data_IF_629674334552
#
_entry.id   IF_629674334552
#
_cell.length_a   1.000
_cell.length_b   1.000
_cell.length_c   1.000
_cell.angle_alpha   90.00
_cell.angle_beta   90.00
_cell.angle_gamma   90.00
#
_symmetry.space_group_name_H-M   'P 1'
#
loop_
_entity.id
_entity.type
_entity.pdbx_description
1 polymer ?
#
# COMPACT_ATOMS: atom_id res chain seq x y z
N UNK A 1 46.70 -21.80 8.82
CA UNK A 1 46.45 -21.75 7.90
C UNK A 1 45.09 -22.20 8.10
N UNK A 2 44.47 -23.30 8.67
CA UNK A 2 43.07 -23.62 9.07
C UNK A 2 42.18 -22.46 9.90
N UNK A 3 43.11 -21.85 10.78
CA UNK A 3 42.53 -20.57 11.86
C UNK A 3 41.96 -19.85 10.90
N UNK A 4 42.68 -19.41 10.06
CA UNK A 4 42.62 -18.13 9.07
C UNK A 4 41.14 -18.25 8.24
N UNK A 5 41.38 -19.71 7.49
CA UNK A 5 40.04 -20.02 6.38
C UNK A 5 38.60 -20.32 6.81
N UNK A 6 38.90 -21.29 7.84
CA UNK A 6 37.74 -21.68 8.51
C UNK A 6 37.52 -20.66 9.71
N UNK A 7 37.97 -19.63 10.45
CA UNK A 7 37.32 -19.27 11.74
C UNK A 7 37.30 -17.21 11.15
N UNK A 8 38.17 -17.10 11.10
CA UNK A 8 38.35 -15.28 10.66
C UNK A 8 37.81 -15.37 9.49
N UNK A 9 38.02 -15.74 8.30
CA UNK A 9 36.89 -15.24 6.85
C UNK A 9 35.66 -15.56 7.59
N UNK A 10 34.93 -16.64 7.87
CA UNK A 10 33.70 -16.94 8.01
C UNK A 10 33.32 -16.13 8.87
N UNK A 11 33.51 -15.65 9.98
CA UNK A 11 33.80 -14.63 11.40
C UNK A 11 33.39 -13.19 10.30
N UNK A 12 34.13 -12.52 10.03
CA UNK A 12 34.18 -11.94 8.82
C UNK A 12 32.72 -11.10 7.75
N UNK A 13 32.72 -12.31 7.36
CA UNK A 13 31.50 -12.18 6.38
C UNK A 13 30.18 -12.00 6.98
N UNK A 14 30.32 -13.11 8.27
CA UNK A 14 29.10 -13.34 9.25
C UNK A 14 28.80 -11.39 9.92
N UNK A 15 29.76 -11.14 10.19
CA UNK A 15 29.80 -9.82 10.73
C UNK A 15 29.51 -8.70 10.44
N UNK A 16 30.22 -8.44 9.13
CA UNK A 16 29.62 -7.89 7.50
C UNK A 16 27.73 -8.52 7.39
N UNK A 17 27.45 -9.39 7.29
CA UNK A 17 25.74 -9.80 7.39
C UNK A 17 24.96 -9.06 8.55
N UNK A 18 25.71 -9.36 9.71
CA UNK A 18 24.78 -8.61 10.69
C UNK A 18 24.96 -7.25 11.05
N UNK A 19 25.89 -6.76 10.65
CA UNK A 19 26.24 -4.78 11.01
C UNK A 19 25.18 -4.58 9.76
N UNK A 20 24.64 -5.02 8.66
CA UNK A 20 23.96 -4.31 7.67
C UNK A 20 22.56 -4.54 7.83
N UNK A 21 22.13 -4.98 8.75
CA UNK A 21 21.15 -4.84 9.24
C UNK A 21 20.64 -3.88 9.85
N UNK A 22 21.87 -3.12 10.49
CA UNK A 22 21.79 -2.06 11.66
C UNK A 22 22.30 -0.71 11.67
N UNK A 23 23.28 -0.83 10.45
CA UNK A 23 24.20 0.48 10.31
C UNK A 23 24.03 0.80 8.92
N UNK A 24 24.13 2.09 8.52
CA UNK A 24 24.03 2.69 7.29
C UNK A 24 24.53 2.46 6.22
N UNK A 25 24.28 2.74 4.76
CA UNK A 25 24.99 2.13 4.02
C UNK A 25 26.53 2.40 4.15
N UNK A 26 26.97 1.83 4.06
CA UNK A 26 29.12 1.35 4.01
C UNK A 26 29.97 1.70 5.54
N UNK A 27 28.57 1.79 6.55
CA UNK A 27 29.66 1.76 8.15
C UNK A 27 29.83 0.35 8.37
N UNK A 28 29.35 -0.76 7.71
CA UNK A 28 29.82 -2.33 7.91
C UNK A 28 31.24 -2.35 7.65
N UNK A 29 31.51 -1.93 6.46
CA UNK A 29 32.58 -2.19 5.94
C UNK A 29 33.77 -2.22 6.75
N UNK A 30 33.91 -1.28 7.77
CA UNK A 30 35.20 -0.96 8.63
C UNK A 30 35.68 -2.44 9.33
N UNK A 31 34.67 -2.67 9.99
CA UNK A 31 34.78 -4.01 10.97
C UNK A 31 35.05 -4.93 10.29
N UNK A 32 34.48 -5.49 8.89
CA UNK A 32 35.09 -6.36 8.19
C UNK A 32 35.85 -6.08 7.82
N UNK A 33 36.23 -5.34 7.13
CA UNK A 33 37.62 -5.01 7.06
C UNK A 33 39.06 -5.06 7.80
N UNK A 34 38.63 -4.80 9.38
CA UNK A 34 39.49 -5.21 10.72
C UNK A 34 39.44 -6.70 10.69
N UNK A 35 38.44 -7.30 10.57
CA UNK A 35 38.68 -8.60 10.87
C UNK A 35 39.39 -9.25 9.30
N UNK A 36 39.26 -8.91 8.63
CA UNK A 36 40.44 -9.53 7.41
C UNK A 36 41.46 -8.70 7.42
N UNK A 37 41.85 -7.58 7.46
CA UNK A 37 43.26 -7.18 7.54
C UNK A 37 44.08 -7.99 9.26
N UNK A 38 43.31 -8.21 10.44
CA UNK A 38 44.18 -9.42 11.33
C UNK A 38 43.87 -10.74 10.90
N UNK A 39 43.38 -11.19 9.84
CA UNK A 39 43.61 -12.65 9.32
C UNK A 39 44.97 -12.70 8.08
N UNK A 40 44.78 -11.91 7.44
CA UNK A 40 46.24 -11.56 6.89
C UNK A 40 47.47 -12.02 7.43
N UNK A 41 48.13 -11.39 8.49
CA UNK A 41 49.27 -12.09 8.46
C UNK A 41 49.62 -13.47 9.08
N UNK A 42 47.94 -14.06 9.90
CA UNK A 42 48.13 -15.75 10.42
C UNK A 42 48.04 -16.34 9.01
N UNK A 43 47.31 -15.72 7.71
CA UNK A 43 47.34 -16.52 6.89
C UNK A 43 48.58 -16.53 5.82
N UNK A 44 49.36 -15.60 5.98
CA UNK A 44 50.25 -15.28 5.37
C UNK A 44 51.59 -16.32 6.06
N UNK A 45 51.61 -16.31 7.31
CA UNK A 45 52.47 -16.70 8.13
C UNK A 45 52.25 -18.45 8.02
N UNK A 46 50.78 -18.58 8.66
CA UNK A 46 50.59 -20.14 8.25
C UNK A 46 50.80 -20.68 6.67
N UNK A 47 50.60 -20.15 5.24
CA UNK A 47 51.01 -20.45 3.96
C UNK A 47 52.97 -20.61 3.95
N UNK A 48 53.70 -19.87 4.71
CA UNK A 48 54.67 -19.48 4.69
C UNK A 48 55.48 -20.96 5.39
N UNK A 49 54.74 -21.32 6.57
CA UNK A 49 55.09 -22.36 7.27
C UNK A 49 54.75 -23.50 6.77
N UNK A 50 53.58 -23.78 5.97
CA UNK A 50 53.25 -24.47 5.02
C UNK A 50 54.38 -25.27 3.48
N UNK A 51 54.60 -24.26 2.92
CA UNK A 51 55.59 -24.24 2.00
C UNK A 51 57.05 -24.54 2.50
N UNK A 52 56.59 -24.28 3.71
CA UNK A 52 58.63 -24.17 4.22
C UNK A 52 58.60 -26.17 4.27
N UNK A 53 57.67 -26.28 5.11
CA UNK A 53 57.65 -27.80 5.53
C UNK A 53 56.92 -28.64 4.34
N UNK A 54 56.61 -28.19 3.49
CA UNK A 54 56.17 -29.40 1.98
C UNK A 54 57.69 -28.95 1.03
N UNK A 55 58.64 -27.80 1.08
CA UNK A 55 59.87 -28.01 0.80
C UNK A 55 61.16 -29.09 1.61
N UNK A 56 60.37 -29.00 2.80
CA UNK A 56 62.01 -29.74 3.50
C UNK A 56 61.10 -31.54 3.11
N UNK A 57 59.68 -32.03 3.02
CA UNK A 57 59.57 -33.21 3.01
C UNK A 57 59.49 -33.79 1.59
N UNK A 58 59.76 -32.89 0.39
CA UNK A 58 60.09 -33.60 -0.79
C UNK A 58 58.41 -33.54 -1.40
N UNK A 59 57.22 -33.18 -0.72
CA UNK A 59 55.90 -33.34 -1.21
C UNK A 59 55.38 -32.29 -1.63
N UNK A 60 56.09 -31.22 -2.32
CA UNK A 60 55.65 -30.25 -3.50
C UNK A 60 54.34 -30.17 -3.97
N UNK A 61 54.48 -31.75 -4.65
CA UNK A 61 53.33 -31.99 -6.03
C UNK A 61 52.50 -32.66 -5.49
N UNK A 62 52.17 -32.73 -4.54
CA UNK A 62 50.36 -33.35 -3.56
C UNK A 62 49.55 -32.40 -3.52
N UNK A 63 48.40 -33.20 -3.91
CA UNK A 63 46.89 -32.54 -3.88
C UNK A 63 46.45 -31.36 -3.17
N UNK A 64 47.17 -31.55 -1.88
CA UNK A 64 46.70 -30.23 -0.60
C UNK A 64 47.62 -29.31 -0.59
N UNK A 65 48.77 -29.33 -1.45
CA UNK A 65 49.52 -28.26 -1.75
C UNK A 65 48.98 -27.39 -2.85
N UNK A 66 48.45 -28.17 -3.57
CA UNK A 66 47.71 -27.39 -4.67
C UNK A 66 46.41 -27.09 -4.13
N UNK A 67 45.92 -26.95 -3.42
CA UNK A 67 44.54 -26.45 -2.80
C UNK A 67 44.88 -25.38 -2.12
N UNK A 68 45.74 -25.65 -1.25
CA UNK A 68 45.99 -24.70 -0.45
C UNK A 68 46.90 -23.23 -1.38
N UNK A 69 47.70 -23.67 -2.35
CA UNK A 69 48.22 -22.35 -2.96
C UNK A 69 46.93 -22.14 -3.89
N UNK A 70 45.84 -22.73 -4.58
CA UNK A 70 44.18 -22.18 -4.41
C UNK A 70 43.82 -21.37 -3.99
N UNK A 71 43.23 -21.19 -2.79
CA UNK A 71 42.92 -20.73 -1.65
C UNK A 71 43.54 -19.89 -1.32
N UNK A 72 44.95 -19.60 -1.10
CA UNK A 72 45.80 -18.40 -0.82
C UNK A 72 45.75 -17.20 -2.19
N UNK A 73 45.77 -17.71 -3.41
CA UNK A 73 45.94 -16.63 -4.37
C UNK A 73 44.21 -16.27 -4.85
N UNK A 74 43.12 -17.21 -4.46
CA UNK A 74 41.59 -16.91 -4.31
C UNK A 74 41.26 -15.51 -3.08
N UNK A 75 41.95 -15.95 -2.04
CA UNK A 75 42.15 -14.34 -0.70
C UNK A 75 42.27 -13.28 -1.77
N UNK A 76 43.98 -13.60 -2.32
CA UNK A 76 44.07 -12.16 -2.69
C UNK A 76 43.32 -11.40 -3.95
N UNK A 77 42.70 -12.28 -4.62
CA UNK A 77 41.93 -11.77 -5.45
C UNK A 77 40.58 -11.15 -4.93
N UNK A 78 39.93 -11.76 -4.48
CA UNK A 78 38.77 -11.37 -2.86
C UNK A 78 39.36 -9.76 -2.62
N UNK A 79 41.00 -9.84 -1.97
CA UNK A 79 41.20 -8.69 -1.05
C UNK A 79 41.46 -7.53 -2.12
N UNK A 80 41.68 -7.65 -3.48
CA UNK A 80 41.66 -6.44 -4.64
C UNK A 80 40.16 -6.29 -4.88
N UNK A 81 39.22 -7.50 -4.98
CA UNK A 81 38.08 -7.17 -5.57
C UNK A 81 37.14 -6.31 -4.34
N UNK A 82 37.65 -6.22 -2.91
CA UNK A 82 37.34 -5.48 -1.62
C UNK A 82 37.45 -4.39 -1.93
N UNK A 83 38.96 -4.14 -2.52
CA UNK A 83 39.30 -2.54 -2.43
C UNK A 83 38.90 -1.82 -3.53
N UNK A 84 38.50 -2.65 -4.29
CA UNK A 84 37.95 -1.64 -5.78
C UNK A 84 36.18 -1.16 -5.87
N UNK A 85 36.12 -2.39 -4.82
CA UNK A 85 34.25 -2.24 -4.29
C UNK A 85 34.26 -1.10 -3.34
N UNK A 86 35.44 -0.45 -2.46
CA UNK A 86 35.55 0.31 -1.13
C UNK A 86 36.08 1.73 -1.95
N UNK A 87 36.62 1.49 -3.55
CA UNK A 87 37.14 2.76 -4.00
C UNK A 87 36.10 3.41 -4.72
N UNK A 88 34.91 2.76 -4.91
CA UNK A 88 34.10 3.11 -6.11
C UNK A 88 33.21 4.39 -5.10
N UNK A 89 33.22 5.60 -5.71
CA UNK A 89 32.21 6.47 -5.00
C UNK A 89 30.92 5.99 -5.08
N UNK A 90 29.90 6.08 -4.19
CA UNK A 90 28.58 5.49 -4.33
C UNK A 90 28.21 6.91 -4.99
N UNK A 91 27.65 6.21 -6.25
CA UNK A 91 26.60 6.86 -7.11
C UNK A 91 25.22 6.94 -6.50
N UNK A 92 25.00 8.13 -5.62
CA UNK A 92 24.05 7.99 -4.67
C UNK A 92 22.70 8.18 -5.89
N UNK A 93 21.96 6.91 -6.12
CA UNK A 93 20.72 7.34 -6.56
C UNK A 93 19.81 8.55 -6.02
N UNK A 94 19.98 9.34 -7.11
CA UNK A 94 18.85 10.72 -6.81
C UNK A 94 18.03 10.91 -5.13
N UNK A 95 18.23 11.38 -4.60
CA UNK A 95 17.74 12.17 -3.14
C UNK A 95 18.16 13.26 -4.34
N UNK A 96 16.48 13.74 -4.53
CA UNK A 96 16.50 15.40 -5.33
C UNK A 96 16.41 15.96 -3.84
N UNK A 97 17.60 16.51 -3.98
CA UNK A 97 17.71 17.71 -3.17
C UNK A 97 17.31 18.86 -3.37
N UNK A 98 16.40 19.37 -2.73
CA UNK A 98 15.76 20.71 -3.58
C UNK A 98 16.81 21.42 -4.17
N UNK A 99 16.73 22.19 -5.04
CA UNK A 99 17.41 23.31 -6.04
C UNK A 99 17.22 24.73 -4.72
N UNK A 100 18.93 25.37 -4.30
CA UNK A 100 18.57 26.29 -3.97
C UNK A 100 18.80 27.58 -4.91
N UNK A 101 18.47 27.49 -6.24
CA UNK A 101 17.74 28.38 -7.32
C UNK A 101 16.81 28.45 -7.31
N UNK A 102 16.05 27.35 -6.99
CA UNK A 102 14.35 27.96 -6.98
C UNK A 102 14.12 28.47 -6.43
N UNK A 103 13.92 29.95 -6.70
CA UNK A 103 13.45 31.19 -6.08
C UNK A 103 12.30 30.92 -5.09
N UNK A 104 12.05 31.04 -4.11
CA UNK A 104 10.67 30.77 -3.03
C UNK A 104 9.50 31.32 -4.33
N UNK A 105 8.46 30.82 -4.39
CA UNK A 105 7.45 30.69 -4.81
C UNK A 105 6.56 32.06 -4.04
N UNK A 106 6.99 33.34 -4.12
CA UNK A 106 6.45 34.37 -3.53
C UNK A 106 5.54 34.48 -4.60
N UNK A 107 4.34 33.75 -4.76
CA UNK A 107 3.11 33.74 -4.68
C UNK A 107 3.11 34.34 -3.26
N UNK A 108 2.72 36.24 -3.36
CA UNK A 108 2.38 36.63 -2.32
C UNK A 108 1.07 35.52 -1.18
N UNK A 109 0.33 35.29 -0.15
CA UNK A 109 -0.41 34.84 0.35
C UNK A 109 -1.28 36.13 0.13
N UNK A 110 -1.98 36.12 -1.10
CA UNK A 110 -3.55 37.03 -1.16
C UNK A 110 -3.57 36.91 0.16
N UNK A 111 -3.80 38.24 0.77
CA UNK A 111 -4.50 38.41 2.11
C UNK A 111 -5.55 38.08 1.97
N UNK A 112 -5.62 37.55 2.67
CA UNK A 112 -6.91 36.89 3.05
C UNK A 112 -8.04 37.77 3.27
N UNK A 113 -8.49 38.62 2.20
CA UNK A 113 -9.41 39.75 1.82
C UNK A 113 -10.33 39.30 3.46
N UNK A 114 -10.62 40.82 4.45
CA UNK A 114 -11.37 39.90 5.59
C UNK A 114 -12.55 39.82 4.99
N UNK A 115 -12.92 38.35 5.39
CA UNK A 115 -14.58 38.31 4.92
C UNK A 115 -15.84 39.12 5.59
N UNK A 116 -16.35 40.31 4.98
CA UNK A 116 -17.20 41.24 4.52
C UNK A 116 -18.20 40.46 5.02
N UNK A 117 -18.87 40.53 5.92
CA UNK A 117 -20.21 39.72 6.12
C UNK A 117 -21.52 40.53 5.44
N UNK A 118 -22.02 39.40 4.26
CA UNK A 118 -22.54 39.94 3.06
C UNK A 118 -24.11 40.80 3.78
N UNK A 119 -23.94 41.57 2.89
CA UNK A 119 -25.34 42.80 3.56
C UNK A 119 -26.61 42.19 3.04
N UNK A 120 -27.70 42.30 3.68
CA UNK A 120 -28.80 41.76 3.32
C UNK A 120 -29.48 42.83 2.45
N UNK A 121 -29.89 42.09 0.84
CA UNK A 121 -30.05 42.19 -0.03
C UNK A 121 -31.74 42.28 0.31
N UNK A 122 -32.67 42.88 -0.13
CA UNK A 122 -34.04 42.57 0.20
C UNK A 122 -34.28 40.89 -0.67
N UNK A 123 -35.07 40.88 -0.39
CA UNK A 123 -35.80 39.14 -0.34
C UNK A 123 -36.56 39.45 -1.73
N UNK A 124 -35.97 39.11 -2.81
CA UNK A 124 -36.61 39.04 -3.87
C UNK A 124 -37.76 38.32 -4.25
N UNK A 125 -38.81 38.13 -4.93
CA UNK A 125 -39.95 37.50 -4.32
C UNK A 125 -39.27 35.92 -5.28
N UNK A 126 -39.57 35.04 -4.57
CA UNK A 126 -39.25 33.31 -5.20
C UNK A 126 -40.38 33.08 -5.87
N UNK A 127 -40.39 33.21 -6.97
CA UNK A 127 -41.56 32.23 -8.09
C UNK A 127 -41.79 30.63 -6.93
N UNK A 128 -43.03 30.99 -6.69
CA UNK A 128 -43.41 29.44 -6.49
C UNK A 128 -42.80 28.26 -7.32
N UNK A 129 -42.48 27.24 -6.85
CA UNK A 129 -42.21 26.23 -7.79
C UNK A 129 -43.55 25.44 -8.16
N UNK A 130 -43.65 26.28 -9.48
CA UNK A 130 -44.28 25.54 -10.42
C UNK A 130 -43.76 24.00 -10.54
N UNK A 131 -44.21 22.91 -10.23
CA UNK A 131 -44.13 21.59 -10.57
C UNK A 131 -44.10 21.54 -12.21
N UNK A 132 -42.59 22.04 -12.52
CA UNK A 132 -42.45 21.55 -14.25
C UNK A 132 -42.36 20.24 -14.53
N UNK A 133 -43.90 19.53 -14.71
CA UNK A 133 -43.97 18.23 -15.20
C UNK A 133 -43.28 18.13 -16.85
N UNK A 134 -42.10 19.00 -17.43
CA UNK A 134 -41.58 18.64 -18.36
C UNK A 134 -39.87 19.05 -18.18
N UNK A 135 -38.99 17.80 -17.76
CA UNK A 135 -37.73 18.59 -17.84
C UNK A 135 -37.41 18.80 -19.58
N UNK A 136 -36.79 19.88 -19.65
CA UNK A 136 -36.69 20.68 -20.52
C UNK A 136 -35.77 19.65 -21.52
N UNK A 137 -36.07 19.26 -23.07
CA UNK A 137 -35.84 18.33 -23.98
C UNK A 137 -34.42 19.07 -24.15
N UNK A 138 -33.16 17.79 -24.05
CA UNK A 138 -31.89 18.78 -23.79
C UNK A 138 -31.39 18.33 -24.91
N UNK A 139 -30.60 20.10 -24.98
CA UNK A 139 -30.26 20.19 -26.37
C UNK A 139 -29.36 19.27 -27.08
N UNK A 140 -29.73 19.28 -28.33
CA UNK A 140 -29.10 18.26 -28.75
C UNK A 140 -27.50 18.10 -29.81
N UNK A 141 -27.06 19.50 -28.98
CA UNK A 141 -25.91 19.77 -29.79
C UNK A 141 -24.79 19.66 -28.35
N UNK A 142 -25.36 19.50 -27.33
CA UNK A 142 -24.74 19.49 -25.73
C UNK A 142 -24.27 17.70 -25.35
N UNK A 143 -23.56 17.08 -25.27
CA UNK A 143 -23.55 15.79 -24.99
C UNK A 143 -24.29 15.67 -23.64
N UNK A 144 -24.71 14.42 -23.62
CA UNK A 144 -25.31 14.06 -22.01
C UNK A 144 -24.42 14.00 -21.04
N UNK A 145 -24.68 14.62 -20.21
CA UNK A 145 -23.73 14.91 -18.47
C UNK A 145 -23.11 13.34 -18.02
N UNK A 146 -23.63 12.32 -18.95
CA UNK A 146 -23.16 11.08 -18.53
C UNK A 146 -21.26 10.42 -19.30
N UNK A 147 -21.60 11.81 -21.15
CA UNK A 147 -20.25 11.56 -21.48
C UNK A 147 -19.62 12.06 -20.88
N UNK A 148 -19.87 13.60 -20.57
CA UNK A 148 -18.62 14.61 -19.47
C UNK A 148 -18.06 13.41 -18.65
N UNK A 149 -16.78 14.24 -18.25
CA UNK A 149 -15.96 14.36 -16.98
C UNK A 149 -16.51 14.33 -15.91
N UNK A 150 -17.09 14.34 -14.65
CA UNK A 150 -17.55 14.46 -13.83
C UNK A 150 -16.48 15.91 -12.81
N UNK A 151 -17.08 17.09 -13.14
CA UNK A 151 -16.55 18.00 -11.99
C UNK A 151 -15.71 17.87 -10.86
N UNK A 152 -15.15 18.20 -9.86
CA UNK A 152 -14.69 18.01 -9.02
C UNK A 152 -14.55 19.12 -8.29
N UNK A 153 -14.86 19.02 -6.55
CA UNK A 153 -15.35 20.17 -5.60
C UNK A 153 -13.72 20.72 -5.23
N UNK A 154 -13.52 21.91 -4.92
CA UNK A 154 -12.69 22.46 -4.63
C UNK A 154 -12.19 21.83 -2.65
N UNK A 155 -10.77 21.66 -2.48
CA UNK A 155 -10.60 21.37 -1.01
C UNK A 155 -10.42 22.39 -0.03
N UNK A 156 -10.86 22.17 0.68
CA UNK A 156 -10.81 23.69 1.60
C UNK A 156 -9.44 23.40 3.17
N UNK A 157 -9.40 22.18 3.73
CA UNK A 157 -8.64 21.80 4.94
C UNK A 157 -7.36 20.96 3.93
N UNK A 158 -7.64 20.37 3.22
CA UNK A 158 -6.58 19.32 2.91
C UNK A 158 -6.51 18.32 3.85
N UNK A 159 -7.59 17.67 4.11
CA UNK A 159 -7.72 16.33 4.88
C UNK A 159 -8.09 15.24 4.57
N UNK A 160 -7.13 14.11 4.17
CA UNK A 160 -7.39 12.86 3.76
C UNK A 160 -8.62 11.68 4.78
N UNK A 161 -9.42 11.66 4.60
CA UNK A 161 -10.22 11.04 4.90
C UNK A 161 -10.63 9.16 4.40
N UNK A 162 -10.51 9.27 3.33
CA UNK A 162 -10.36 7.98 2.72
C UNK A 162 -9.43 7.69 1.24
N UNK A 163 -9.30 6.53 1.12
CA UNK A 163 -8.45 6.09 -0.18
C UNK A 163 -8.82 5.03 -0.41
N UNK A 164 -9.66 5.06 -1.98
CA UNK A 164 -10.11 4.17 -2.73
C UNK A 164 -8.98 3.17 -3.50
N UNK A 165 -9.26 2.16 -3.35
CA UNK A 165 -8.11 1.23 -4.16
C UNK A 165 -8.93 0.55 -5.23
N UNK A 166 -9.08 0.48 -6.19
CA UNK A 166 -9.36 -0.05 -7.26
C UNK A 166 -8.47 -1.02 -8.57
N UNK A 167 -9.25 -2.35 -8.43
CA UNK A 167 -8.19 -3.22 -9.17
C UNK A 167 -9.41 -4.07 -10.05
N UNK A 168 -8.75 -4.07 -11.20
CA UNK A 168 -9.30 -5.23 -12.49
C UNK A 168 -8.36 -5.62 -13.32
N UNK A 169 -8.75 -6.71 -14.33
CA UNK A 169 -8.06 -7.59 -15.23
C UNK A 169 -8.30 -6.44 -16.07
N UNK A 170 -9.51 -6.08 -16.20
CA UNK A 170 -9.83 -5.26 -17.46
C UNK A 170 -10.11 -3.73 -17.00
N UNK A 171 -9.70 -3.33 -18.29
CA UNK A 171 -9.27 -1.23 -17.66
C UNK A 171 -10.47 -0.47 -18.32
N UNK A 172 -11.15 -0.72 -19.25
CA UNK A 172 -12.47 -0.07 -19.26
C UNK A 172 -13.42 -0.64 -18.44
N UNK A 173 -13.75 -1.81 -18.10
CA UNK A 173 -14.46 -1.51 -16.53
C UNK A 173 -14.29 -0.80 -15.11
N UNK A 174 -12.77 -0.73 -14.93
CA UNK A 174 -12.83 -0.11 -14.06
C UNK A 174 -12.42 1.44 -14.36
N UNK A 175 -12.21 2.17 -15.53
CA UNK A 175 -12.73 3.16 -15.92
C UNK A 175 -14.03 4.08 -15.90
N UNK A 176 -15.00 3.05 -16.35
CA UNK A 176 -16.64 3.36 -16.34
C UNK A 176 -16.34 3.03 -14.66
N UNK A 177 -16.62 2.43 -13.52
CA UNK A 177 -16.45 2.42 -12.50
C UNK A 177 -15.97 3.42 -11.94
N UNK A 178 -14.80 3.88 -12.04
CA UNK A 178 -14.58 5.09 -11.90
C UNK A 178 -15.58 6.71 -11.83
N UNK A 179 -16.03 6.69 -13.53
CA UNK A 179 -16.31 7.78 -14.02
C UNK A 179 -17.48 7.64 -12.72
N UNK A 180 -18.71 6.38 -12.61
CA UNK A 180 -19.85 6.17 -11.55
C UNK A 180 -19.06 6.65 -10.30
N UNK A 181 -18.47 6.44 -9.76
CA UNK A 181 -17.73 6.93 -8.68
C UNK A 181 -17.35 8.60 -8.25
N UNK A 182 -16.82 9.03 -9.39
CA UNK A 182 -16.98 10.68 -9.53
C UNK A 182 -17.95 11.60 -9.61
N UNK A 183 -19.22 10.97 -10.45
CA UNK A 183 -20.30 11.14 -10.78
C UNK A 183 -21.11 11.48 -9.03
N UNK A 184 -21.24 10.00 -8.31
CA UNK A 184 -21.86 10.52 -7.19
C UNK A 184 -20.99 10.96 -6.16
N UNK A 185 -19.57 10.94 -6.25
CA UNK A 185 -18.99 11.71 -4.99
C UNK A 185 -19.11 13.45 -5.29
N UNK A 186 -19.50 14.18 -6.53
CA UNK A 186 -19.74 15.19 -7.05
C UNK A 186 -21.33 15.46 -6.62
N UNK A 187 -22.32 14.53 -6.75
CA UNK A 187 -23.78 14.73 -6.19
C UNK A 187 -23.85 15.24 -4.68
N UNK A 188 -23.07 14.56 -3.92
CA UNK A 188 -22.36 14.35 -2.66
C UNK A 188 -21.73 15.52 -2.07
N UNK A 189 -21.22 16.36 -2.62
CA UNK A 189 -20.33 17.65 -2.12
C UNK A 189 -18.70 17.03 -1.79
N UNK A 190 -18.25 15.31 -2.19
CA UNK A 190 -17.38 15.48 -1.85
C UNK A 190 -16.31 15.15 -2.71
N UNK A 191 -15.23 16.14 -2.32
CA UNK A 191 -13.69 16.56 -2.82
C UNK A 191 -12.84 15.64 -2.95
N UNK A 192 -12.94 15.01 -4.29
CA UNK A 192 -12.20 13.81 -4.79
C UNK A 192 -10.39 14.23 -5.52
N UNK A 193 -9.47 13.48 -4.93
CA UNK A 193 -8.49 13.69 -6.12
C UNK A 193 -8.94 13.41 -7.63
N UNK A 194 -7.95 13.63 -8.61
CA UNK A 194 -7.78 13.38 -9.36
C UNK A 194 -7.96 11.31 -9.69
N UNK A 195 -8.35 10.63 -10.78
CA UNK A 195 -7.43 9.18 -10.33
C UNK A 195 -6.73 8.90 -10.90
N UNK A 196 -5.59 8.45 -9.61
CA UNK A 196 -4.36 8.11 -9.95
C UNK A 196 -4.27 6.46 -10.90
N UNK A 197 -3.51 6.59 -12.27
CA UNK A 197 -3.27 5.07 -12.17
C UNK A 197 -1.52 4.55 -11.29
N UNK A 198 -1.93 3.84 -10.99
CA UNK A 198 -0.85 2.53 -10.23
C UNK A 198 -0.03 1.99 -11.13
N UNK A 199 0.65 1.52 -11.08
CA UNK A 199 1.71 0.23 -11.97
C UNK A 199 0.87 -0.47 -11.88
N UNK A 200 0.58 -1.19 -13.10
CA UNK A 200 0.00 -2.82 -13.46
C UNK A 200 0.68 -3.85 -12.91
N UNK A 201 0.38 -4.61 -12.42
CA UNK A 201 1.06 -5.46 -11.99
C UNK A 201 1.07 -6.72 -13.06
N UNK A 202 1.99 -7.16 -13.83
CA UNK A 202 1.83 -8.77 -14.62
C UNK A 202 2.44 -9.72 -13.84
N UNK A 203 1.74 -10.64 -13.82
CA UNK A 203 2.21 -12.09 -13.52
C UNK A 203 2.43 -12.88 -15.00
N UNK A 204 3.27 -13.13 -15.16
CA UNK A 204 4.06 -14.21 -16.14
C UNK A 204 3.66 -15.85 -15.81
N UNK A 205 2.84 -16.87 -16.72
CA UNK A 205 2.81 -18.18 -16.73
C UNK A 205 3.29 -18.72 -17.69
N UNK A 206 3.83 -20.14 -18.18
CA UNK A 206 4.54 -20.79 -18.63
C UNK A 206 3.79 -21.72 -18.35
N UNK A 207 3.02 -22.27 -19.67
CA UNK A 207 2.11 -23.64 -19.41
C UNK A 207 2.45 -24.66 -20.52
N UNK A 208 2.95 -25.85 -20.42
CA UNK A 208 3.03 -26.85 -21.82
C UNK A 208 1.99 -26.64 -22.79
N UNK A 209 1.79 -26.84 -23.44
CA UNK A 209 0.49 -26.77 -25.09
C UNK A 209 0.07 -28.05 -24.65
N UNK A 210 0.31 -29.09 -24.28
CA UNK A 210 -0.20 -30.95 -24.53
C UNK A 210 0.13 -31.13 -22.52
N UNK A 211 -1.45 -31.78 -22.78
CA UNK A 211 -1.40 -32.24 -20.78
C UNK A 211 -0.26 -33.68 -20.70
N UNK A 212 0.82 -33.85 -21.55
CA UNK A 212 1.41 -35.31 -21.58
C UNK A 212 2.76 -34.59 -22.76
N UNK A 213 3.72 -35.33 -22.32
CA UNK A 213 5.24 -35.51 -22.46
C UNK A 213 5.50 -34.70 -23.15
N UNK A 214 5.19 -33.35 -23.75
CA UNK A 214 5.65 -32.72 -25.43
C UNK A 214 5.95 -31.08 -24.64
N UNK A 215 7.30 -31.30 -23.32
CA UNK A 215 7.93 -29.99 -22.78
C UNK A 215 8.08 -28.72 -23.37
N UNK A 216 8.74 -29.46 -24.96
CA UNK A 216 9.20 -28.25 -25.87
C UNK A 216 8.44 -27.10 -26.24
N UNK A 217 7.30 -27.33 -26.17
CA UNK A 217 5.88 -26.76 -26.54
C UNK A 217 5.25 -26.01 -25.34
N UNK A 218 5.45 -24.84 -25.10
CA UNK A 218 5.02 -24.15 -24.61
C UNK A 218 4.07 -23.10 -24.37
N UNK A 219 3.49 -22.60 -23.56
CA UNK A 219 2.84 -21.51 -23.95
C UNK A 219 2.87 -20.20 -23.19
N UNK A 220 3.02 -19.15 -23.34
CA UNK A 220 3.17 -17.66 -22.16
C UNK A 220 2.02 -17.25 -21.96
N UNK A 221 1.50 -17.42 -21.23
CA UNK A 221 -0.33 -16.33 -20.48
C UNK A 221 0.27 -15.65 -19.75
N UNK A 222 -0.34 -14.30 -19.11
CA UNK A 222 -0.16 -12.99 -19.22
C UNK A 222 -1.38 -12.79 -18.29
N UNK A 223 -1.25 -12.38 -16.91
CA UNK A 223 -2.69 -11.82 -16.09
C UNK A 223 -2.19 -10.61 -15.71
N UNK A 224 -2.61 -9.54 -16.23
CA UNK A 224 -2.61 -8.15 -15.85
C UNK A 224 -4.07 -7.59 -14.90
N UNK A 225 -3.01 -6.78 -13.81
CA UNK A 225 -3.80 -6.14 -12.73
C UNK A 225 -3.94 -4.55 -13.15
N UNK A 226 -4.46 -4.15 -13.42
CA UNK A 226 -5.02 -2.86 -13.78
C UNK A 226 -5.13 -2.26 -12.28
N UNK A 227 -4.27 -0.68 -11.74
CA UNK A 227 -4.69 -0.74 -9.81
C UNK A 227 -4.85 1.02 -10.67
N UNK A 228 -5.95 1.49 -9.71
CA UNK A 228 -6.63 3.02 -9.25
C UNK A 228 -6.47 3.14 -8.18
N UNK A 229 -5.84 4.63 -7.73
CA UNK A 229 -6.55 4.97 -6.77
C UNK A 229 -6.74 6.47 -6.61
N UNK A 230 -7.87 6.64 -5.73
CA UNK A 230 -9.02 7.92 -5.63
C UNK A 230 -8.54 8.18 -4.08
N UNK A 231 -8.29 9.62 -3.95
CA UNK A 231 -8.20 10.06 -2.78
C UNK A 231 -9.28 10.99 -2.25
N UNK A 232 -10.04 10.92 -1.03
CA UNK A 232 -11.26 11.12 -0.50
C UNK A 232 -10.29 12.61 0.57
N UNK A 233 -11.00 13.85 0.27
CA UNK A 233 -10.85 14.70 0.79
C UNK A 233 -12.03 15.56 1.92
N UNK A 234 -11.72 16.16 3.00
CA UNK A 234 -12.57 17.11 3.70
C UNK A 234 -13.95 16.90 3.21
N UNK A 235 -14.22 15.81 3.77
CA UNK A 235 -15.67 15.26 3.64
C UNK A 235 -16.34 14.68 5.27
N UNK A 236 -17.10 14.91 5.29
CA UNK A 236 -17.96 14.13 6.48
C UNK A 236 -17.89 12.72 6.29
N UNK A 237 -17.58 12.16 7.72
CA UNK A 237 -17.65 10.49 7.52
C UNK A 237 -18.89 9.82 7.27
N UNK A 238 -20.11 10.22 7.63
CA UNK A 238 -21.61 9.87 7.46
C UNK A 238 -21.37 9.70 6.20
N UNK A 239 -21.24 11.01 5.36
CA UNK A 239 -21.08 11.16 3.56
C UNK A 239 -20.75 9.92 3.10
N UNK A 240 -19.27 9.82 3.61
CA UNK A 240 -18.67 8.79 2.95
C UNK A 240 -18.67 8.21 2.83
N UNK A 241 -19.92 7.57 3.93
CA UNK A 241 -20.37 5.97 4.63
C UNK A 241 -21.38 5.84 3.23
N UNK A 242 -22.08 6.93 3.03
CA UNK A 242 -23.43 7.01 2.09
C UNK A 242 -22.72 6.25 0.67
N UNK A 243 -21.85 7.70 0.29
CA UNK A 243 -20.98 7.38 -0.75
C UNK A 243 -20.76 5.90 -0.62
N UNK A 244 -19.75 5.22 -0.31
CA UNK A 244 -19.31 3.92 -0.10
C UNK A 244 -20.40 2.79 -0.28
N UNK A 245 -21.52 2.90 0.07
CA UNK A 245 -22.58 2.01 0.54
C UNK A 245 -23.24 1.92 -1.20
N UNK A 246 -23.31 3.44 -1.44
CA UNK A 246 -24.31 3.49 -3.13
C UNK A 246 -23.12 2.84 -4.35
N UNK A 247 -21.90 3.20 -4.06
CA UNK A 247 -20.67 2.33 -4.71
C UNK A 247 -20.73 0.50 -4.74
N UNK A 248 -21.38 0.61 -3.42
CA UNK A 248 -21.23 -1.16 -2.93
C UNK A 248 -22.41 -2.20 -3.83
N UNK A 249 -23.43 -1.18 -3.68
CA UNK A 249 -24.68 -1.68 -4.48
C UNK A 249 -24.55 -1.66 -5.85
N UNK A 250 -23.93 -0.65 -6.35
CA UNK A 250 -23.69 -0.33 -7.90
C UNK A 250 -22.38 -0.88 -8.64
N UNK A 251 -21.70 -1.64 -8.30
CA UNK A 251 -20.22 -2.21 -8.32
C UNK A 251 -20.77 -2.89 -10.07
N UNK A 252 -19.47 -2.42 -10.73
CA UNK A 252 -19.26 -2.82 -12.34
C UNK A 252 -18.50 -4.04 -12.18
N UNK A 253 -18.65 -5.11 -13.18
CA UNK A 253 -18.37 -6.62 -12.10
C UNK A 253 -17.20 -6.38 -13.08
N UNK A 254 -16.22 -7.47 -12.15
CA UNK A 254 -14.93 -7.68 -12.27
C UNK A 254 -13.58 -6.20 -11.80
N UNK A 255 -14.35 -5.69 -11.13
CA UNK A 255 -13.64 -4.66 -10.16
C UNK A 255 -13.87 -4.81 -8.90
N UNK A 256 -12.55 -5.01 -8.20
CA UNK A 256 -12.60 -5.26 -6.96
C UNK A 256 -12.01 -4.19 -6.12
N UNK A 257 -13.13 -3.73 -5.06
CA UNK A 257 -12.41 -1.88 -4.07
C UNK A 257 -11.66 -2.46 -3.05
N UNK A 258 -11.22 -1.91 -2.65
CA UNK A 258 -10.49 -1.83 -1.44
C UNK A 258 -10.39 -0.32 -0.63
N UNK A 259 -11.03 -0.14 0.67
CA UNK A 259 -11.42 1.32 1.07
C UNK A 259 -10.59 1.33 2.21
N UNK A 260 -9.06 2.48 2.72
CA UNK A 260 -8.71 2.49 3.53
C UNK A 260 -9.41 3.97 4.32
N UNK A 261 -9.76 3.58 5.19
CA UNK A 261 -10.48 5.01 6.17
C UNK A 261 -9.17 5.57 6.76
N UNK A 262 -9.58 6.67 7.24
CA UNK A 262 -8.77 7.48 8.40
C UNK A 262 -9.57 8.12 9.57
N UNK A 263 -9.90 7.92 10.57
CA UNK A 263 -10.88 8.99 11.66
C UNK A 263 -9.72 9.39 12.44
N UNK A 264 -10.05 10.73 12.84
CA UNK A 264 -9.05 11.22 13.75
C UNK A 264 -10.17 11.31 15.10
N UNK A 265 -9.82 10.76 15.70
CA UNK A 265 -10.23 10.75 16.90
C UNK A 265 -9.32 10.94 18.26
N UNK A 266 -10.16 11.75 19.38
CA UNK A 266 -8.97 12.70 20.62
C UNK A 266 -8.10 11.94 21.29
N UNK A 267 -7.68 12.20 21.95
CA UNK A 267 -6.66 11.34 22.84
C UNK A 267 -7.77 10.58 24.00
N UNK A 268 -7.49 9.59 24.29
CA UNK A 268 -8.75 9.00 25.30
C UNK A 268 -10.08 8.40 24.57
N UNK A 269 -9.70 7.80 23.81
CA UNK A 269 -11.04 6.96 22.51
C UNK A 269 -11.67 5.72 22.87
N UNK A 270 -10.60 4.82 23.60
CA UNK A 270 -10.48 3.74 24.26
C UNK A 270 -11.78 3.77 25.77
N UNK A 271 -11.60 4.98 26.80
CA UNK A 271 -12.38 5.23 27.20
C UNK A 271 -13.40 5.37 27.18
N UNK A 272 -14.22 6.59 25.90
CA UNK A 272 -15.16 6.73 25.18
C UNK A 272 -16.14 5.58 24.61
N UNK A 273 -15.40 4.92 23.89
CA UNK A 273 -15.58 4.03 23.64
C UNK A 273 -15.94 2.50 23.78
N UNK A 274 -15.44 2.27 25.74
CA UNK A 274 -15.75 1.18 26.83
C UNK A 274 -17.26 1.96 27.01
N UNK A 275 -17.28 2.90 27.50
CA UNK A 275 -18.58 2.93 27.77
C UNK A 275 -19.76 3.43 26.90
N UNK A 276 -19.51 3.65 25.40
CA UNK A 276 -20.84 3.39 24.06
C UNK A 276 -20.69 1.95 24.55
N UNK A 277 -19.59 1.64 24.39
CA UNK A 277 -20.27 0.02 24.10
C UNK A 277 -20.89 -1.04 25.07
N UNK A 278 -20.50 -0.51 26.54
CA UNK A 278 -21.31 -0.59 27.72
C UNK A 278 -22.65 -0.77 27.36
N UNK A 279 -22.77 0.85 27.35
CA UNK A 279 -24.91 1.31 27.46
C UNK A 279 -25.04 0.27 25.91
N UNK A 280 -24.64 0.75 24.95
CA UNK A 280 -25.04 -0.54 24.07
C UNK A 280 -25.39 -2.10 24.37
N UNK A 281 -24.36 -2.30 25.01
CA UNK A 281 -24.42 -4.16 25.30
C UNK A 281 -25.71 -4.22 26.45
N UNK A 282 -26.15 -3.10 26.82
CA UNK A 282 -27.09 -2.73 28.06
C UNK A 282 -28.54 -2.96 26.92
N UNK A 283 -28.50 -1.70 26.12
CA UNK A 283 -29.47 -2.15 25.09
C UNK A 283 -30.13 -2.82 24.20
N UNK A 284 -29.15 -3.58 24.17
CA UNK A 284 -29.39 -4.56 23.22
C UNK A 284 -30.21 -5.83 24.34
N UNK A 285 -29.51 -5.79 25.40
CA UNK A 285 -30.23 -6.94 25.94
C UNK A 285 -31.75 -6.44 26.76
N UNK A 286 -31.71 -5.24 26.29
CA UNK A 286 -33.26 -4.95 26.85
C UNK A 286 -33.79 -5.22 25.62
N UNK A 287 -33.39 -4.81 24.58
CA UNK A 287 -34.18 -5.33 23.01
C UNK A 287 -34.51 -6.74 22.67
N UNK A 288 -33.57 -7.72 23.35
CA UNK A 288 -33.93 -8.98 23.26
C UNK A 288 -34.45 -9.68 24.09
N UNK A 289 -34.85 -8.87 25.03
CA UNK A 289 -35.94 -9.02 26.44
C UNK A 289 -37.41 -8.77 25.69
N UNK A 290 -37.54 -7.75 25.09
CA UNK A 290 -38.86 -7.36 24.63
C UNK A 290 -39.04 -8.02 23.18
N UNK A 291 -38.18 -8.37 22.55
CA UNK A 291 -38.45 -9.43 21.00
C UNK A 291 -38.85 -10.96 21.59
N UNK A 292 -38.62 -11.46 22.99
CA UNK A 292 -38.52 -12.71 23.99
C UNK A 292 -39.82 -12.19 24.69
N UNK A 293 -40.38 -11.13 25.35
CA UNK A 293 -42.33 -10.84 25.29
C UNK A 293 -42.70 -10.96 24.55
N UNK A 294 -42.50 -10.41 23.29
CA UNK A 294 -43.92 -10.32 22.53
C UNK A 294 -43.84 -11.82 21.80
N UNK A 295 -43.07 -12.72 21.84
CA UNK A 295 -42.95 -14.17 21.03
C UNK A 295 -43.75 -14.85 21.96
N UNK A 296 -43.69 -14.89 23.35
CA UNK A 296 -44.15 -15.61 24.47
C UNK A 296 -45.77 -15.13 23.82
N UNK A 297 -46.11 -13.57 23.57
CA UNK A 297 -47.41 -12.98 24.08
C UNK A 297 -48.10 -13.89 22.38
N UNK A 298 -47.36 -13.76 21.65
CA UNK A 298 -47.91 -13.83 20.13
C UNK A 298 -47.99 -15.58 20.02
N UNK A 299 -47.28 -16.27 20.71
CA UNK A 299 -47.38 -17.91 21.17
C UNK A 299 -49.04 -18.29 22.05
N UNK A 300 -48.57 -17.65 23.11
CA UNK A 300 -50.13 -17.70 23.84
C UNK A 300 -51.48 -17.15 23.26
N UNK A 301 -51.45 -15.93 22.80
CA UNK A 301 -52.42 -15.84 21.55
C UNK A 301 -52.85 -16.79 20.59
N UNK A 302 -52.05 -17.16 19.83
CA UNK A 302 -51.97 -18.37 19.47
C UNK A 302 -52.60 -19.77 19.93
N UNK A 303 -52.24 -19.77 20.96
CA UNK A 303 -52.34 -21.23 22.03
C UNK A 303 -53.75 -20.79 21.76
N UNK A 304 -54.33 -19.83 22.74
CA UNK A 304 -55.82 -19.20 22.92
C UNK A 304 -56.90 -19.66 21.73
N UNK A 305 -56.38 -18.95 20.67
CA UNK A 305 -57.31 -19.15 19.62
C UNK A 305 -57.52 -21.20 18.73
N UNK A 306 -56.11 -21.37 18.64
CA UNK A 306 -56.72 -22.90 18.90
C UNK A 306 -57.30 -23.86 19.82
N UNK A 307 -57.12 -23.23 20.83
CA UNK A 307 -58.73 -23.92 22.19
C UNK A 307 -59.94 -23.43 21.83
N UNK A 308 -60.13 -22.03 21.07
CA UNK A 308 -61.33 -21.81 20.87
C UNK A 308 -61.84 -22.58 19.49
N UNK A 309 -60.77 -22.52 18.41
CA UNK A 309 -61.80 -23.29 17.51
C UNK A 309 -61.58 -24.88 17.80
N UNK A 310 -60.69 -25.50 18.85
CA UNK A 310 -61.68 -26.81 19.09
C UNK A 310 -62.85 -26.80 20.01
N UNK A 311 -63.13 -25.63 20.85
CA UNK A 311 -64.74 -26.15 21.06
C UNK A 311 -65.75 -25.90 20.56
N UNK A 312 -65.39 -25.22 19.24
CA UNK A 312 -66.53 -25.36 17.80
C UNK A 312 -66.42 -26.38 17.28
#
# INVERSE_FOLDING_TARGET
MATGFFILLPLGSLTARYLRAYLPFQKWLGPHAAIQLIALPIICTGFGVGVHVAKYNGQWKVPHTKIGLTLFLMYWIQLVLGICTASTPSVALGSAKPDPTAAPDTRHPLKARPCEPPTPSPPEPTPSPKLSSQIPAHDPLVPPKSLLKAPLHPRTHNHPVALLHLRSYYHPNLDTFIHLAYHAAYALGIPLSHPTPLPTQRSLFTVPKSPFIFKKAQENFEKRTHKRAVKVWDAEDEVVNIWLRYLEEHMVPGVGMRVVRWERCAVGVGEARWKEVGERVVGVGEQVRQIGERIVREEADAARKAVEVKAE
#
